data_IF_427396704001
#
_entry.id   IF_427396704001
#
_cell.length_a   1.000
_cell.length_b   1.000
_cell.length_c   1.000
_cell.angle_alpha   90.00
_cell.angle_beta   90.00
_cell.angle_gamma   90.00
#
_symmetry.space_group_name_H-M   'P 1'
#
loop_
_entity.id
_entity.type
_entity.pdbx_description
1 polymer ?
#
# COMPACT_ATOMS: atom_id res chain seq x y z
N UNK A 1 16.01 39.02 -15.56
CA UNK A 1 15.75 38.25 -14.69
C UNK A 1 15.63 36.42 -14.52
N UNK A 2 17.01 35.62 -14.70
CA UNK A 2 16.99 33.92 -14.76
C UNK A 2 16.93 33.09 -13.54
N UNK A 3 15.92 32.04 -13.59
CA UNK A 3 15.31 31.11 -12.36
C UNK A 3 16.88 30.06 -12.43
N UNK A 4 17.28 29.98 -11.52
CA UNK A 4 18.29 28.50 -11.90
C UNK A 4 17.87 28.11 -10.19
N UNK A 5 17.45 26.72 -9.95
CA UNK A 5 17.51 26.00 -8.71
C UNK A 5 17.21 24.93 -9.17
N UNK A 6 17.35 24.05 -8.07
CA UNK A 6 17.18 22.36 -8.25
C UNK A 6 16.29 21.56 -7.11
N UNK A 7 15.20 21.25 -7.50
CA UNK A 7 14.10 20.23 -6.99
C UNK A 7 14.60 19.23 -6.23
N UNK A 8 14.29 19.02 -5.05
CA UNK A 8 15.09 17.92 -3.79
C UNK A 8 14.18 17.68 -3.51
N UNK A 9 13.45 15.77 -3.16
CA UNK A 9 12.47 15.18 -2.43
C UNK A 9 12.31 13.69 -2.57
N UNK A 10 11.63 13.05 -1.57
CA UNK A 10 11.33 11.80 -2.14
C UNK A 10 10.55 11.49 -2.66
N UNK A 11 10.93 10.70 -3.60
CA UNK A 11 9.69 10.63 -4.69
C UNK A 11 8.43 9.43 -4.45
N UNK A 12 7.70 9.71 -4.23
CA UNK A 12 6.61 8.63 -3.52
C UNK A 12 5.49 7.53 -4.49
N UNK A 13 6.80 6.81 -5.18
CA UNK A 13 5.91 5.67 -5.76
C UNK A 13 4.63 5.58 -5.83
N UNK A 14 4.31 5.22 -4.80
CA UNK A 14 2.38 4.90 -4.89
C UNK A 14 1.96 6.14 -5.42
N UNK A 15 2.03 7.43 -5.15
CA UNK A 15 1.06 8.73 -5.63
C UNK A 15 0.97 7.87 -7.37
N UNK A 16 2.56 7.78 -8.17
CA UNK A 16 2.36 7.69 -9.07
C UNK A 16 1.64 6.39 -9.76
N UNK A 17 1.43 5.21 -9.16
CA UNK A 17 0.74 4.20 -8.93
C UNK A 17 -0.49 4.75 -9.10
N UNK A 18 -1.12 5.13 -8.30
CA UNK A 18 -2.31 6.05 -8.22
C UNK A 18 -2.79 6.81 -9.18
N UNK A 19 -2.05 7.69 -9.77
CA UNK A 19 -2.41 8.37 -10.87
C UNK A 19 -2.48 7.52 -12.33
N UNK A 20 -1.40 6.45 -12.16
CA UNK A 20 -1.39 5.67 -13.50
C UNK A 20 -2.57 4.57 -13.34
N UNK A 21 -2.97 4.22 -12.10
CA UNK A 21 -4.61 3.68 -11.94
C UNK A 21 -5.79 4.61 -12.86
N UNK A 22 -5.82 5.97 -12.19
CA UNK A 22 -6.94 6.75 -12.71
C UNK A 22 -6.78 7.00 -13.81
N UNK A 23 -6.03 6.86 -14.54
CA UNK A 23 -5.59 7.11 -15.93
C UNK A 23 -6.11 6.37 -16.72
N UNK A 24 -5.59 4.91 -16.53
CA UNK A 24 -5.95 3.37 -17.11
C UNK A 24 -7.49 3.59 -16.98
N UNK A 25 -8.33 4.16 -15.87
CA UNK A 25 -9.62 3.83 -15.46
C UNK A 25 -10.45 4.90 -16.20
N UNK A 26 -9.47 5.56 -17.03
CA UNK A 26 -10.23 6.99 -17.40
C UNK A 26 -10.13 6.79 -18.88
N UNK A 27 -9.19 5.88 -19.31
CA UNK A 27 -9.47 5.50 -20.87
C UNK A 27 -9.84 3.72 -21.66
N UNK A 28 -10.67 4.50 -22.26
CA UNK A 28 -11.49 3.85 -23.13
C UNK A 28 -11.04 2.33 -24.11
N UNK A 29 -9.91 2.74 -23.99
CA UNK A 29 -8.89 2.02 -25.22
C UNK A 29 -8.42 0.86 -25.32
N UNK A 30 -8.24 0.16 -23.72
CA UNK A 30 -7.77 -0.28 -23.25
C UNK A 30 -9.05 -2.30 -23.47
N UNK A 31 -9.79 -1.62 -23.70
CA UNK A 31 -11.12 -2.74 -23.32
C UNK A 31 -11.39 -3.48 -21.81
N UNK A 32 -12.14 -4.41 -21.43
CA UNK A 32 -12.85 -4.56 -20.36
C UNK A 32 -11.34 -5.65 -19.78
N UNK A 33 -10.82 -6.35 -19.85
CA UNK A 33 -9.77 -7.56 -19.37
C UNK A 33 -8.64 -7.08 -19.74
N UNK A 34 -8.04 -6.68 -20.65
CA UNK A 34 -6.41 -5.74 -20.30
C UNK A 34 -6.70 -4.61 -19.49
N UNK A 35 -7.45 -3.84 -19.26
CA UNK A 35 -7.99 -2.20 -18.79
C UNK A 35 -8.05 -2.92 -17.31
N UNK A 36 -8.90 -3.85 -16.55
CA UNK A 36 -8.65 -4.08 -15.38
C UNK A 36 -7.18 -5.34 -14.99
N UNK A 37 -7.04 -6.18 -16.06
CA UNK A 37 -5.59 -6.62 -15.66
C UNK A 37 -4.13 -5.17 -15.21
N UNK A 38 -4.21 -4.04 -16.42
CA UNK A 38 -3.56 -2.87 -16.19
C UNK A 38 -3.81 -2.45 -14.35
N UNK A 39 -5.35 -1.94 -14.49
CA UNK A 39 -5.84 -1.02 -12.98
C UNK A 39 -5.40 -2.14 -11.70
N UNK A 40 -5.66 -3.66 -11.76
CA UNK A 40 -5.64 -4.39 -10.56
C UNK A 40 -3.81 -4.41 -10.37
N UNK A 41 -3.32 -4.53 -11.66
CA UNK A 41 -1.93 -4.99 -11.23
C UNK A 41 -1.10 -4.04 -10.38
N UNK A 42 -1.41 -2.56 -11.60
CA UNK A 42 -1.19 -0.96 -10.59
C UNK A 42 -1.42 -0.85 -9.21
N UNK A 43 -2.42 -1.06 -8.87
CA UNK A 43 -3.34 -1.38 -7.36
C UNK A 43 -2.51 -1.68 -6.51
N UNK A 44 -2.26 -2.94 -6.99
CA UNK A 44 -1.08 -3.76 -6.04
C UNK A 44 0.36 -3.59 -5.98
N UNK A 45 1.03 -2.93 -7.36
CA UNK A 45 2.26 -1.89 -6.37
C UNK A 45 2.18 -0.86 -5.93
N UNK A 46 0.80 -0.25 -6.34
CA UNK A 46 0.25 0.99 -5.16
C UNK A 46 0.58 0.85 -3.63
N UNK A 47 -0.17 -0.67 -3.56
CA UNK A 47 -0.43 -0.66 -2.41
C UNK A 47 0.56 -1.28 -1.17
N UNK A 48 1.47 -2.32 -2.54
CA UNK A 48 2.83 -2.45 -1.88
C UNK A 48 3.84 -1.59 -1.69
N UNK A 49 4.20 -0.27 -2.70
CA UNK A 49 4.93 0.89 -2.35
C UNK A 49 4.64 2.06 -1.04
N UNK A 50 3.09 1.91 -0.76
CA UNK A 50 2.26 2.39 0.39
C UNK A 50 2.64 1.54 1.65
N UNK A 51 2.49 0.39 1.58
CA UNK A 51 3.21 -0.37 3.04
C UNK A 51 4.64 -0.43 3.39
N UNK A 52 5.60 0.10 2.02
CA UNK A 52 7.15 0.05 2.27
C UNK A 52 7.06 1.42 2.92
N UNK A 53 6.21 2.23 2.43
CA UNK A 53 6.53 3.66 2.69
C UNK A 53 5.93 4.10 4.30
N UNK A 54 4.86 3.17 5.18
CA UNK A 54 4.29 3.06 5.96
C UNK A 54 5.26 2.87 6.78
N UNK A 55 5.91 1.08 6.50
CA UNK A 55 6.51 1.17 7.47
C UNK A 55 8.17 1.27 7.88
N UNK A 56 8.54 2.53 6.34
CA UNK A 56 9.64 2.95 6.51
C UNK A 56 9.38 4.14 7.66
N UNK A 57 8.44 4.68 7.15
CA UNK A 57 7.50 6.20 8.10
C UNK A 57 7.70 5.55 9.78
N UNK A 58 7.22 4.42 9.90
CA UNK A 58 7.35 4.53 11.35
C UNK A 58 8.56 3.60 12.10
N UNK A 59 9.18 3.25 11.19
CA UNK A 59 10.95 3.51 11.89
C UNK A 59 11.85 4.50 11.83
N UNK A 60 11.47 5.02 10.94
CA UNK A 60 12.07 6.86 10.79
C UNK A 60 11.86 7.10 11.95
N UNK A 61 11.55 6.73 12.97
CA UNK A 61 10.79 7.70 14.17
C UNK A 61 11.96 9.10 15.05
N UNK A 62 13.29 8.82 14.32
CA UNK A 62 14.28 9.51 14.93
C UNK A 62 14.34 10.49 14.11
N UNK A 63 14.17 11.02 12.52
CA UNK A 63 14.31 11.91 11.44
C UNK A 63 12.79 12.61 11.78
N UNK A 64 11.69 11.86 11.93
CA UNK A 64 10.87 12.53 12.12
C UNK A 64 10.88 13.27 13.79
N UNK A 65 10.99 13.28 14.58
CA UNK A 65 10.95 13.83 15.83
C UNK A 65 12.60 14.65 15.94
N UNK A 66 13.70 14.92 14.44
CA UNK A 66 14.14 15.54 14.39
C UNK A 66 13.61 17.40 13.62
N UNK A 67 12.90 16.69 12.64
CA UNK A 67 11.71 17.51 11.79
C UNK A 67 11.08 18.41 12.90
N UNK A 68 11.16 18.01 13.82
CA UNK A 68 9.81 18.65 14.84
C UNK A 68 10.86 20.03 14.99
N UNK A 69 12.15 20.13 15.56
CA UNK A 69 12.95 21.42 15.53
C UNK A 69 12.69 22.44 14.47
N UNK A 70 12.62 22.38 13.30
CA UNK A 70 12.49 23.35 11.96
C UNK A 70 10.85 24.02 11.67
N UNK A 71 9.77 23.27 12.70
CA UNK A 71 8.74 23.67 12.89
C UNK A 71 8.52 24.53 14.12
N UNK A 72 8.69 25.39 14.55
CA UNK A 72 8.26 26.73 15.65
C UNK A 72 6.34 26.02 15.93
N UNK A 73 7.01 24.90 16.80
CA UNK A 73 5.87 24.33 17.35
C UNK A 73 5.90 24.55 18.57
N UNK A 74 4.94 25.60 19.12
CA UNK A 74 4.79 26.67 20.58
C UNK A 74 4.89 25.42 22.04
N UNK A 75 4.55 24.17 21.89
CA UNK A 75 4.25 23.48 22.63
C UNK A 75 5.37 22.24 22.72
N UNK A 76 6.02 22.16 22.08
CA UNK A 76 7.32 21.09 22.01
C UNK A 76 7.85 20.83 23.21
N UNK A 77 8.65 21.63 23.82
CA UNK A 77 8.75 21.74 25.14
C UNK A 77 7.92 21.42 26.16
N UNK A 78 6.93 21.85 25.81
CA UNK A 78 5.81 21.65 27.20
C UNK A 78 5.60 20.34 26.56
N UNK A 79 4.84 19.12 25.65
CA UNK A 79 5.31 18.29 26.14
C UNK A 79 6.26 17.11 26.23
N UNK A 80 7.60 17.57 25.67
CA UNK A 80 8.97 17.08 26.44
C UNK A 80 9.11 17.19 27.49
N UNK A 81 8.59 18.17 28.52
CA UNK A 81 9.31 18.18 29.68
C UNK A 81 8.53 17.85 30.60
N UNK A 82 7.54 16.60 29.91
CA UNK A 82 6.46 15.65 30.85
C UNK A 82 7.78 14.17 30.85
N UNK A 83 8.60 14.37 29.89
CA UNK A 83 9.43 13.00 30.10
C UNK A 83 10.57 13.18 30.55
N UNK A 84 11.37 12.18 31.27
CA UNK A 84 12.36 11.92 32.02
C UNK A 84 13.66 12.64 31.04
N UNK A 85 14.57 13.56 32.14
CA UNK A 85 15.29 14.07 31.37
C UNK A 85 16.87 13.31 31.13
N UNK A 86 16.53 12.21 31.69
CA UNK A 86 17.43 10.79 31.15
C UNK A 86 17.97 10.74 30.04
N UNK A 87 16.49 10.35 29.60
CA UNK A 87 16.67 9.90 27.65
C UNK A 87 16.83 10.85 27.13
N UNK A 88 17.95 10.14 25.90
CA UNK A 88 18.03 11.00 24.77
C UNK A 88 16.69 11.80 24.12
N UNK A 89 17.09 13.74 23.87
CA UNK A 89 16.28 14.79 23.11
C UNK A 89 15.15 14.36 22.34
N UNK A 90 15.99 13.68 21.01
CA UNK A 90 14.91 13.25 20.36
C UNK A 90 14.18 11.84 20.45
N UNK A 91 14.68 11.27 21.94
CA UNK A 91 14.14 9.92 22.13
C UNK A 91 12.41 10.95 22.94
N UNK A 92 12.86 11.25 23.70
CA UNK A 92 11.65 12.07 24.74
C UNK A 92 10.80 13.26 23.57
N UNK A 93 10.91 13.73 22.50
CA UNK A 93 10.40 14.41 21.44
C UNK A 93 9.84 13.33 20.78
N UNK A 94 10.42 11.98 20.37
CA UNK A 94 9.65 10.73 19.74
C UNK A 94 8.70 10.15 20.98
N UNK A 95 8.45 10.38 21.78
CA UNK A 95 7.48 9.82 22.71
C UNK A 95 6.15 10.53 22.77
N UNK A 96 6.83 12.14 22.92
CA UNK A 96 5.81 12.51 23.17
C UNK A 96 4.99 13.06 22.02
N UNK A 97 5.55 13.32 20.81
CA UNK A 97 4.68 12.74 19.70
C UNK A 97 4.13 11.53 19.26
N UNK A 98 4.32 10.72 19.96
CA UNK A 98 4.01 8.99 20.19
C UNK A 98 4.63 8.26 18.49
N UNK A 99 5.48 8.53 18.37
CA UNK A 99 6.73 8.18 17.59
C UNK A 99 7.58 6.92 17.77
N UNK A 100 7.80 7.02 18.91
CA UNK A 100 8.33 6.01 19.79
C UNK A 100 7.75 4.50 19.89
N UNK A 101 6.25 4.97 20.63
CA UNK A 101 5.51 3.50 21.16
C UNK A 101 5.04 2.89 19.83
N UNK A 102 4.82 3.86 18.67
CA UNK A 102 4.80 3.29 17.41
C UNK A 102 5.73 1.94 16.83
N UNK A 103 6.68 2.68 17.03
CA UNK A 103 7.89 2.01 16.48
C UNK A 103 7.85 0.57 17.35
N UNK A 104 8.34 0.90 18.03
CA UNK A 104 8.19 -0.33 19.81
C UNK A 104 7.35 -1.56 19.60
N UNK A 105 5.84 -0.73 19.06
CA UNK A 105 4.45 -1.62 18.71
C UNK A 105 5.00 -2.63 17.40
N UNK A 106 4.79 -1.78 16.80
CA UNK A 106 5.16 -2.40 15.02
C UNK A 106 6.52 -3.69 14.81
N UNK A 107 7.84 -2.90 15.93
CA UNK A 107 8.59 -3.37 15.83
C UNK A 107 8.45 -4.80 16.33
N UNK A 108 8.06 -5.31 17.24
CA UNK A 108 7.59 -6.25 18.29
C UNK A 108 6.37 -7.01 17.48
N UNK A 109 5.92 -6.47 16.99
CA UNK A 109 4.64 -7.36 15.94
C UNK A 109 5.73 -8.08 14.83
N UNK A 110 6.57 -7.02 14.41
CA UNK A 110 7.73 -8.25 13.20
C UNK A 110 8.50 -9.08 13.54
N UNK A 111 8.91 -8.58 15.28
CA UNK A 111 9.30 -9.76 15.70
C UNK A 111 8.87 -11.06 16.66
N UNK A 112 7.43 -11.19 16.42
CA UNK A 112 6.69 -12.14 17.09
C UNK A 112 6.17 -12.80 15.80
N UNK A 113 6.59 -12.60 14.71
CA UNK A 113 5.99 -13.40 13.36
C UNK A 113 7.27 -13.74 12.84
N UNK A 114 8.46 -13.80 13.20
CA UNK A 114 9.45 -14.16 12.84
C UNK A 114 9.98 -15.24 13.90
N UNK A 115 10.52 -16.77 13.48
CA UNK A 115 10.99 -18.19 13.88
C UNK A 115 12.53 -18.28 13.59
N UNK A 116 13.32 -18.73 14.41
CA UNK A 116 14.50 -19.03 14.03
C UNK A 116 15.50 -18.59 13.79
N UNK A 117 16.19 -18.54 12.54
CA UNK A 117 17.06 -17.88 12.33
C UNK A 117 16.94 -16.28 11.98
N UNK A 118 15.76 -16.44 11.76
CA UNK A 118 15.09 -14.79 10.79
C UNK A 118 15.27 -14.00 12.16
N UNK A 119 14.31 -14.55 12.76
CA UNK A 119 14.31 -13.24 14.15
C UNK A 119 15.35 -12.76 14.67
N UNK A 120 16.45 -13.56 14.74
CA UNK A 120 18.04 -13.22 15.57
C UNK A 120 18.45 -12.22 14.02
N UNK A 121 18.19 -12.35 12.97
CA UNK A 121 18.78 -11.03 12.05
C UNK A 121 17.84 -10.36 11.74
N UNK A 122 16.93 -10.35 12.29
CA UNK A 122 16.24 -9.13 12.80
C UNK A 122 16.20 -8.39 13.94
N UNK A 123 16.72 -8.85 14.93
CA UNK A 123 17.52 -8.40 16.37
C UNK A 123 18.46 -7.89 15.98
N UNK A 124 19.53 -7.97 15.24
CA UNK A 124 20.79 -7.79 14.71
C UNK A 124 20.32 -6.19 13.69
N UNK A 125 19.58 -6.14 12.59
CA UNK A 125 19.26 -5.32 12.04
C UNK A 125 18.65 -4.32 12.69
N UNK A 126 18.05 -4.33 13.63
CA UNK A 126 16.70 -3.41 13.98
C UNK A 126 17.74 -2.53 14.74
N UNK A 127 18.60 -2.31 15.24
CA UNK A 127 19.69 -1.09 15.86
C UNK A 127 20.29 -0.23 14.90
N UNK A 128 20.89 -1.17 13.70
CA UNK A 128 21.71 -0.64 12.92
C UNK A 128 21.03 -0.29 11.45
N UNK A 129 20.10 0.14 11.08
CA UNK A 129 19.72 -0.54 9.38
C UNK A 129 18.34 0.08 9.39
N UNK A 130 18.05 0.87 8.28
CA UNK A 130 16.73 1.03 8.36
C UNK A 130 15.85 -0.11 7.35
N UNK A 131 14.08 0.70 7.95
CA UNK A 131 13.27 -0.87 7.22
C UNK A 131 13.38 -1.20 6.08
N UNK A 132 14.19 0.05 4.94
CA UNK A 132 14.64 -0.97 3.35
C UNK A 132 15.79 -2.22 3.72
N UNK A 133 16.65 -1.78 4.63
CA UNK A 133 17.64 -2.73 4.73
C UNK A 133 17.02 -4.00 5.72
N UNK A 134 16.17 -3.48 6.24
CA UNK A 134 15.76 -5.16 6.87
C UNK A 134 15.01 -5.76 5.79
N UNK A 135 13.79 -4.96 5.30
CA UNK A 135 12.92 -5.46 4.15
C UNK A 135 13.73 -6.59 3.25
N UNK A 136 14.53 -5.53 2.61
CA UNK A 136 15.57 -6.44 1.80
C UNK A 136 16.46 -7.92 2.17
N UNK A 137 16.36 -7.39 3.20
CA UNK A 137 17.01 -8.91 3.96
C UNK A 137 16.43 -9.66 4.67
N UNK A 138 15.45 -9.56 4.88
CA UNK A 138 14.17 -10.71 5.28
C UNK A 138 13.11 -10.46 4.25
N UNK A 139 12.89 -10.30 3.29
CA UNK A 139 11.43 -10.03 2.81
C UNK A 139 10.14 -10.42 2.96
N UNK A 140 9.99 -8.91 3.77
CA UNK A 140 8.69 -9.26 4.29
C UNK A 140 7.41 -9.57 3.30
N UNK A 141 6.45 -10.24 3.13
CA UNK A 141 5.83 -10.06 1.86
C UNK A 141 4.56 -8.74 1.91
N UNK A 142 3.82 -8.43 1.44
CA UNK A 142 3.07 -7.34 1.25
C UNK A 142 1.74 -7.62 2.41
N UNK A 143 1.06 -8.70 2.48
CA UNK A 143 -0.07 -9.48 2.72
C UNK A 143 0.79 -9.36 4.73
N UNK A 144 2.04 -9.52 5.14
CA UNK A 144 2.56 -9.64 6.14
C UNK A 144 2.75 -8.29 7.12
N UNK A 145 3.25 -7.41 5.93
CA UNK A 145 3.04 -5.58 6.33
C UNK A 145 2.21 -4.93 6.28
N UNK A 146 0.88 -5.56 5.60
CA UNK A 146 -0.36 -5.05 6.17
C UNK A 146 -1.52 -5.27 7.22
N UNK A 147 -1.10 -6.52 7.37
CA UNK A 147 -1.62 -7.38 8.76
C UNK A 147 -1.50 -6.82 9.90
N UNK A 148 0.18 -6.42 9.93
CA UNK A 148 1.02 -5.96 11.51
C UNK A 148 0.54 -4.58 11.31
N UNK A 149 0.85 -4.16 10.32
CA UNK A 149 0.20 -2.33 10.36
C UNK A 149 -1.41 -2.29 10.81
N UNK A 150 -2.18 -3.06 10.15
CA UNK A 150 -3.96 -3.47 10.42
C UNK A 150 -3.93 -3.43 12.11
N UNK A 151 -2.82 -4.38 12.92
CA UNK A 151 -3.69 -4.46 14.38
C UNK A 151 -3.12 -2.75 14.75
N UNK A 152 -2.37 -2.24 14.43
CA UNK A 152 -2.26 -0.65 15.39
C UNK A 152 -3.18 0.61 14.73
N UNK A 153 -3.87 -0.09 13.29
CA UNK A 153 -4.99 0.78 12.70
C UNK A 153 -6.09 0.70 12.90
N UNK A 154 -6.91 -0.70 13.03
CA UNK A 154 -7.94 -0.79 13.23
C UNK A 154 -8.40 -1.42 14.66
N UNK A 155 -9.19 -0.19 15.38
CA UNK A 155 -9.74 -0.82 16.78
C UNK A 155 -10.98 -1.53 16.23
N UNK A 156 -11.95 -1.20 15.09
CA UNK A 156 -12.92 -2.38 14.60
C UNK A 156 -12.92 -3.19 14.00
N UNK A 157 -13.09 -4.84 14.76
CA UNK A 157 -12.40 -5.96 14.27
C UNK A 157 -13.25 -6.68 13.19
N UNK A 158 -14.24 -5.99 12.89
CA UNK A 158 -15.24 -6.52 11.48
C UNK A 158 -14.54 -5.51 10.36
N UNK A 159 -14.00 -4.34 10.63
CA UNK A 159 -13.41 -3.41 9.70
C UNK A 159 -12.26 -4.21 9.17
N UNK A 160 -11.41 -4.47 10.02
CA UNK A 160 -9.95 -4.85 10.30
C UNK A 160 -10.17 -5.87 9.46
N UNK A 161 -10.60 -6.94 9.55
CA UNK A 161 -11.23 -8.52 8.38
C UNK A 161 -11.64 -8.07 7.41
N UNK A 162 -12.09 -7.14 6.99
CA UNK A 162 -12.78 -6.76 5.82
C UNK A 162 -11.44 -6.12 5.26
N UNK A 163 -10.10 -5.35 5.65
CA UNK A 163 -9.65 -4.68 5.14
C UNK A 163 -8.60 -5.34 4.71
N UNK A 164 -8.36 -6.43 5.76
CA UNK A 164 -7.40 -7.78 5.72
C UNK A 164 -7.80 -8.48 4.13
N UNK A 165 -8.65 -9.03 3.62
CA UNK A 165 -9.81 -9.85 2.96
C UNK A 165 -9.37 -8.75 1.45
N UNK A 166 -10.24 -7.67 1.70
CA UNK A 166 -9.40 -7.00 0.42
C UNK A 166 -8.18 -6.95 -0.18
N UNK A 167 -7.03 -6.72 1.05
CA UNK A 167 -5.85 -6.75 0.43
C UNK A 167 -5.35 -8.09 -0.03
N UNK A 168 -5.92 -9.06 0.85
CA UNK A 168 -5.20 -10.87 0.49
C UNK A 168 -6.09 -10.96 -0.40
N UNK A 169 -7.19 -10.63 -1.14
CA UNK A 169 -7.46 -10.98 -2.58
C UNK A 169 -7.29 -9.79 -3.79
N UNK A 170 -6.24 -8.80 -3.58
CA UNK A 170 -5.81 -8.07 -4.19
C UNK A 170 -4.33 -8.52 -4.88
N UNK A 171 -3.69 -9.45 -3.52
CA UNK A 171 -2.64 -9.72 -3.86
C UNK A 171 -2.60 -11.20 -4.28
N UNK A 172 -3.57 -12.06 -4.08
CA UNK A 172 -4.16 -13.16 -4.69
C UNK A 172 -4.30 -13.34 -6.10
N UNK A 173 -5.09 -12.36 -6.94
CA UNK A 173 -5.36 -12.02 -8.13
C UNK A 173 -3.67 -11.32 -8.95
N UNK A 174 -3.19 -10.78 -8.20
CA UNK A 174 -2.39 -10.35 -8.79
C UNK A 174 -0.98 -11.23 -9.10
N UNK A 175 -0.80 -12.09 -7.77
CA UNK A 175 0.31 -13.51 -7.78
C UNK A 175 -0.51 -14.57 -9.39
N UNK A 176 -1.76 -14.60 -8.57
CA UNK A 176 -2.17 -15.97 -10.38
C UNK A 176 -1.79 -14.87 -11.54
N UNK A 177 -1.92 -13.46 -11.65
CA UNK A 177 -1.74 -13.16 -12.76
C UNK A 177 -0.23 -13.46 -13.03
N UNK A 178 0.64 -13.34 -12.34
CA UNK A 178 1.87 -13.36 -12.37
C UNK A 178 2.52 -14.47 -12.71
N UNK A 179 2.20 -15.48 -11.87
CA UNK A 179 2.63 -16.87 -12.29
C UNK A 179 1.53 -17.41 -13.44
N UNK A 180 0.86 -16.68 -14.25
CA UNK A 180 0.65 -17.31 -15.80
C UNK A 180 0.26 -18.45 -15.77
N UNK A 181 -0.69 -18.99 -14.36
CA UNK A 181 -0.94 -20.60 -14.41
C UNK A 181 -2.51 -20.31 -15.14
N UNK A 182 -2.32 -20.98 -16.59
CA UNK A 182 -3.58 -21.96 -17.28
C UNK A 182 -4.30 -22.69 -16.18
N UNK A 183 -5.30 -22.54 -16.86
CA UNK A 183 -6.89 -22.90 -15.54
C UNK A 183 -7.64 -23.92 -16.81
N UNK A 184 -7.84 -24.56 -16.38
CA UNK A 184 -9.39 -25.55 -17.03
C UNK A 184 -10.65 -24.75 -16.70
N UNK A 185 -11.61 -24.34 -17.62
CA UNK A 185 -12.45 -23.63 -17.97
C UNK A 185 -13.90 -24.30 -18.13
N UNK A 186 -14.75 -24.92 -17.38
CA UNK A 186 -16.03 -25.39 -18.35
C UNK A 186 -17.00 -24.27 -17.67
N UNK A 187 -18.11 -23.83 -19.13
CA UNK A 187 -19.12 -22.93 -19.03
C UNK A 187 -20.14 -24.24 -19.48
N UNK A 188 -21.19 -24.48 -18.74
CA UNK A 188 -22.57 -25.19 -19.27
C UNK A 188 -23.19 -24.38 -19.91
N UNK A 189 -23.39 -24.58 -21.06
CA UNK A 189 -24.27 -24.20 -22.02
C UNK A 189 -25.83 -24.96 -22.34
N UNK A 190 -26.98 -24.06 -21.60
CA UNK A 190 -28.32 -25.37 -21.82
C UNK A 190 -28.73 -24.41 -23.28
N UNK A 191 -29.18 -24.94 -24.64
CA UNK A 191 -29.80 -24.49 -25.72
C UNK A 191 -30.99 -25.29 -25.12
N UNK A 192 -32.44 -24.16 -25.38
CA UNK A 192 -33.73 -24.68 -25.27
C UNK A 192 -34.09 -25.10 -27.07
N UNK A 193 -34.16 -26.55 -26.91
CA UNK A 193 -34.81 -27.11 -28.33
C UNK A 193 -36.48 -26.52 -28.60
N UNK A 194 -36.73 -25.81 -28.35
CA UNK A 194 -38.34 -25.06 -28.65
C UNK A 194 -38.29 -24.90 -30.57
N UNK A 195 -37.32 -25.00 -31.12
CA UNK A 195 -37.30 -24.79 -32.48
C UNK A 195 -36.31 -25.75 -33.10
N UNK A 196 -37.18 -27.05 -33.55
CA UNK A 196 -36.49 -27.92 -34.71
C UNK A 196 -36.60 -26.92 -36.07
N UNK A 197 -35.02 -26.16 -36.01
CA UNK A 197 -34.94 -26.08 -37.48
C UNK A 197 -33.44 -26.48 -37.11
N UNK A 198 -33.06 -27.21 -37.96
CA UNK A 198 -31.75 -28.07 -38.29
C UNK A 198 -30.31 -27.07 -38.29
N UNK A 199 -30.72 -26.04 -37.63
CA UNK A 199 -29.87 -24.91 -37.85
C UNK A 199 -29.11 -25.20 -35.81
N UNK A 200 -27.62 -25.37 -36.10
CA UNK A 200 -26.98 -25.67 -34.98
C UNK A 200 -26.34 -24.12 -34.36
N UNK A 201 -26.77 -23.97 -33.00
CA UNK A 201 -27.07 -22.61 -32.67
C UNK A 201 -25.31 -22.14 -33.23
N UNK A 202 -25.73 -20.60 -33.70
CA UNK A 202 -24.90 -19.68 -34.25
C UNK A 202 -23.64 -19.95 -33.46
N UNK A 203 -22.26 -19.96 -33.85
CA UNK A 203 -20.99 -19.72 -32.98
C UNK A 203 -21.43 -18.60 -32.35
N UNK A 204 -22.16 -17.49 -32.32
CA UNK A 204 -22.14 -16.17 -31.75
C UNK A 204 -22.90 -16.50 -30.82
N UNK A 205 -24.10 -17.48 -30.60
CA UNK A 205 -24.70 -17.65 -29.46
C UNK A 205 -24.13 -18.63 -28.16
N UNK A 206 -23.00 -19.22 -28.92
CA UNK A 206 -22.06 -19.71 -27.83
C UNK A 206 -21.28 -19.12 -27.11
N UNK A 207 -21.68 -18.67 -25.18
CA UNK A 207 -20.65 -17.73 -25.20
C UNK A 207 -19.57 -18.11 -25.00
N UNK A 208 -18.45 -17.37 -24.99
CA UNK A 208 -16.87 -17.83 -24.59
C UNK A 208 -16.92 -18.25 -23.52
N UNK A 209 -16.10 -19.30 -23.19
CA UNK A 209 -15.42 -19.93 -22.12
C UNK A 209 -14.63 -18.98 -21.33
N UNK A 210 -14.79 -18.29 -20.40
CA UNK A 210 -13.87 -17.44 -19.78
C UNK A 210 -13.21 -18.00 -18.62
N UNK A 211 -11.66 -17.77 -18.30
CA UNK A 211 -11.07 -18.53 -16.84
C UNK A 211 -11.46 -17.24 -16.31
N UNK A 212 -11.08 -17.85 -14.50
CA UNK A 212 -11.72 -16.99 -13.12
C UNK A 212 -10.74 -15.78 -13.29
N UNK A 213 -9.43 -15.88 -13.78
CA UNK A 213 -9.00 -14.84 -13.75
C UNK A 213 -9.13 -13.81 -14.07
N UNK A 214 -9.93 -14.05 -15.73
CA UNK A 214 -10.75 -12.99 -16.51
C UNK A 214 -11.81 -12.37 -16.31
N UNK A 215 -12.65 -12.78 -15.14
CA UNK A 215 -13.53 -12.36 -14.12
C UNK A 215 -12.98 -11.65 -13.50
N UNK A 216 -12.09 -11.74 -12.56
CA UNK A 216 -11.40 -11.22 -11.35
C UNK A 216 -10.69 -9.96 -11.92
N UNK A 217 -10.55 -10.01 -13.17
CA UNK A 217 -9.63 -8.90 -13.68
C UNK A 217 -10.81 -8.20 -14.90
N UNK A 218 -12.05 -8.36 -14.51
CA UNK A 218 -12.76 -7.19 -15.55
C UNK A 218 -12.77 -5.93 -14.62
N UNK A 219 -13.00 -4.67 -16.04
CA UNK A 219 -12.01 -3.51 -15.77
C UNK A 219 -13.29 -2.96 -14.26
N UNK A 220 -14.24 -3.76 -14.08
CA UNK A 220 -15.34 -3.19 -13.02
C UNK A 220 -15.07 -3.76 -11.75
N UNK A 221 -14.25 -5.39 -11.64
CA UNK A 221 -13.91 -5.69 -10.42
C UNK A 221 -12.65 -4.90 -10.33
N UNK A 222 -11.71 -4.64 -11.09
CA UNK A 222 -10.67 -4.05 -10.48
C UNK A 222 -10.88 -2.59 -10.12
N UNK A 223 -11.69 -1.80 -10.48
CA UNK A 223 -12.16 -0.39 -10.39
C UNK A 223 -12.64 -0.55 -9.24
N UNK A 224 -13.11 -1.46 -8.34
CA UNK A 224 -13.81 -1.98 -7.02
C UNK A 224 -12.95 -2.10 -5.95
N UNK A 225 -11.72 -2.73 -6.41
CA UNK A 225 -10.84 -3.03 -5.51
C UNK A 225 -9.96 -1.85 -5.69
N UNK A 226 -9.82 -1.45 -6.62
CA UNK A 226 -8.89 -0.37 -6.40
C UNK A 226 -9.69 0.51 -5.65
N UNK A 227 -10.73 1.25 -5.58
CA UNK A 227 -11.45 2.37 -4.92
C UNK A 227 -11.51 1.89 -2.99
N UNK A 228 -11.63 0.36 -3.20
CA UNK A 228 -11.25 0.02 -1.69
C UNK A 228 -9.99 -0.03 -1.33
N UNK A 229 -9.35 -0.30 -1.86
CA UNK A 229 -7.59 -0.08 -1.50
C UNK A 229 -7.32 1.10 -0.91
N UNK A 230 -7.53 2.96 -1.68
CA UNK A 230 -7.65 3.65 -1.68
C UNK A 230 -8.00 3.89 -0.51
N UNK A 231 -9.26 4.03 0.45
CA UNK A 231 -10.03 4.01 1.16
C UNK A 231 -9.37 3.38 2.40
N UNK A 232 -8.46 2.32 2.17
CA UNK A 232 -7.42 1.35 3.09
C UNK A 232 -6.85 2.17 3.79
N UNK A 233 -5.89 2.89 2.46
CA UNK A 233 -4.92 4.04 2.53
C UNK A 233 -4.67 4.64 3.24
N UNK A 234 -6.06 5.80 2.74
CA UNK A 234 -6.39 6.91 3.66
C UNK A 234 -6.40 6.54 5.12
N UNK A 235 -7.08 5.34 5.50
CA UNK A 235 -7.33 4.86 6.71
C UNK A 235 -6.05 4.98 7.36
N UNK A 236 -4.89 4.05 6.74
CA UNK A 236 -3.83 4.34 7.68
C UNK A 236 -3.44 5.31 7.86
N UNK A 237 -3.08 6.08 6.30
CA UNK A 237 -2.08 7.48 6.66
C UNK A 237 -2.97 8.40 7.72
N UNK A 238 -4.47 8.66 7.64
CA UNK A 238 -4.85 9.18 8.61
C UNK A 238 -4.44 8.77 10.18
N UNK A 239 -4.93 7.57 10.57
CA UNK A 239 -4.55 6.74 12.12
C UNK A 239 -3.05 6.88 12.08
N UNK A 240 -2.66 6.26 11.27
CA UNK A 240 -0.54 6.64 11.74
C UNK A 240 0.56 8.05 11.68
N UNK A 241 -0.32 8.81 10.49
CA UNK A 241 0.51 9.94 10.64
C UNK A 241 0.13 11.20 10.05
N UNK A 242 -1.42 11.05 10.60
CA UNK A 242 -2.31 12.50 10.18
C UNK A 242 -2.32 13.05 9.09
N UNK A 243 -2.08 12.55 7.92
CA UNK A 243 -2.34 12.80 6.46
C UNK A 243 -3.46 12.44 5.76
N UNK A 244 -4.32 13.37 5.47
CA UNK A 244 -5.84 13.44 4.71
C UNK A 244 -5.11 13.03 3.43
N UNK A 245 -3.62 13.26 2.78
CA UNK A 245 -3.88 13.21 1.26
C UNK A 245 -2.53 12.10 1.13
N UNK A 246 -2.98 10.86 1.16
CA UNK A 246 -1.56 10.08 0.73
C UNK A 246 -1.19 9.95 -0.78
N UNK A 247 -2.24 10.30 -1.36
CA UNK A 247 -1.69 10.25 -2.77
C UNK A 247 -1.13 11.84 -3.40
N UNK A 248 -1.05 12.44 -2.44
CA UNK A 248 -0.71 13.36 -3.09
C UNK A 248 0.68 14.02 -2.87
N UNK A 249 1.65 13.78 -3.81
CA UNK A 249 2.74 14.12 -3.94
C UNK A 249 3.40 15.33 -3.00
N UNK A 250 4.43 15.23 -2.31
CA UNK A 250 4.61 16.69 -1.31
C UNK A 250 5.31 17.69 -2.49
N UNK A 251 5.43 18.93 -2.17
CA UNK A 251 6.11 19.93 -2.60
C UNK A 251 7.39 19.99 -2.61
N UNK A 252 8.05 19.57 -3.88
CA UNK A 252 9.41 19.31 -4.29
C UNK A 252 9.86 20.84 -3.63
N UNK A 253 10.94 21.14 -2.64
CA UNK A 253 11.41 22.37 -2.69
C UNK A 253 13.23 22.14 -2.76
N UNK A 254 13.27 23.83 -3.78
CA UNK A 254 14.54 24.65 -4.15
C UNK A 254 14.30 25.50 -5.10
N UNK A 255 14.15 26.68 -4.59
CA UNK A 255 14.12 28.42 -5.35
C UNK A 255 15.54 28.92 -4.53
N UNK A 256 16.49 29.69 -5.56
CA UNK A 256 17.20 30.57 -4.60
C UNK A 256 17.18 31.77 -6.12
N UNK A 257 16.60 32.66 -6.24
CA UNK A 257 16.56 34.26 -6.95
C UNK A 257 18.11 34.74 -6.68
N UNK A 258 18.25 34.65 -7.82
CA UNK A 258 19.80 35.76 -7.87
C UNK A 258 19.56 37.32 -8.94
N UNK A 259 19.40 38.39 -7.98
CA UNK A 259 19.11 39.31 -8.75
C UNK A 259 20.33 39.88 -9.80
#
# INVERSE_FOLDING_TARGET
>A
MSFQGFMEGDINSHCWFHESVCKAISYDGFGDTCGGIIVLTQTAFMVEAYLNYACKTVFDWQTRASKKFDRHDDDLFKKVDKFKAEADFNKRVALAFGYFPMFEELSSLFESNLTGKRINKYRKLLGNSSFYAIDSELRFSPKLKFNLLSEMVFKNEDAKINAISCIAELFDIRNMLAHGTSEFSRTKVRVKSDSVDIDLPSFKDIPNTKAAWQEQCSLENSKALFYKACVIIETISTELFQNDKPFRHPPQVGMVVHG
#
